data_IF_821912947602
#
_entry.id   IF_821912947602
#
_cell.length_a   1.000
_cell.length_b   1.000
_cell.length_c   1.000
_cell.angle_alpha   90.00
_cell.angle_beta   90.00
_cell.angle_gamma   90.00
#
_symmetry.space_group_name_H-M   'P 1'
#
loop_
_entity.id
_entity.type
_entity.pdbx_description
1 polymer ?
#
# COMPACT_ATOMS: atom_id res chain seq x y z
N UNK A 1 -10.54 51.11 -30.77
CA UNK A 1 -10.52 51.76 -29.52
C UNK A 1 -9.57 51.11 -28.50
N UNK A 2 -8.55 50.99 -28.40
CA UNK A 2 -7.27 51.50 -27.15
C UNK A 2 -7.50 49.76 -26.20
N UNK A 3 -6.65 49.34 -26.02
CA UNK A 3 -5.63 48.52 -25.80
C UNK A 3 -5.58 48.78 -24.36
N UNK A 4 -5.61 47.76 -23.51
CA UNK A 4 -4.57 47.37 -22.01
C UNK A 4 -3.78 46.59 -22.43
N UNK A 5 -2.57 46.80 -21.95
CA UNK A 5 -1.35 45.63 -22.02
C UNK A 5 -1.96 45.62 -20.20
N UNK A 6 -1.62 44.55 -19.71
CA UNK A 6 -1.58 44.24 -18.15
C UNK A 6 -0.46 43.52 -18.66
N UNK A 7 0.80 44.01 -17.74
CA UNK A 7 1.95 43.39 -17.15
C UNK A 7 1.82 42.64 -16.46
N UNK A 8 2.75 41.63 -16.90
CA UNK A 8 3.10 40.08 -16.06
C UNK A 8 4.09 40.93 -15.27
N UNK A 9 3.85 40.68 -13.73
CA UNK A 9 5.02 40.94 -12.64
C UNK A 9 5.94 39.81 -12.17
N UNK A 10 6.28 39.66 -12.49
CA UNK A 10 7.66 38.70 -11.18
C UNK A 10 7.68 38.95 -10.10
N UNK A 11 7.11 38.06 -9.47
CA UNK A 11 7.74 37.64 -7.66
C UNK A 11 8.98 37.33 -8.29
N UNK A 12 9.63 38.20 -7.43
CA UNK A 12 11.11 37.69 -6.82
C UNK A 12 10.46 36.41 -5.42
N UNK A 13 11.21 35.40 -5.55
CA UNK A 13 11.13 35.05 -4.15
C UNK A 13 11.90 35.00 -2.85
N UNK A 14 11.28 35.68 -2.15
CA UNK A 14 12.00 35.82 -1.25
C UNK A 14 12.82 34.26 -0.25
N UNK A 15 14.09 34.14 -0.31
CA UNK A 15 14.37 33.00 0.23
C UNK A 15 14.53 33.47 2.02
N UNK A 16 13.74 32.37 2.54
CA UNK A 16 12.82 32.85 4.29
C UNK A 16 14.70 32.49 4.51
N UNK A 17 15.60 32.68 5.13
CA UNK A 17 16.72 32.07 5.91
C UNK A 17 16.23 31.72 6.94
N UNK A 18 16.13 30.65 7.63
CA UNK A 18 15.98 29.69 8.95
C UNK A 18 16.84 29.64 9.70
N UNK A 19 16.97 31.14 10.16
CA UNK A 19 18.00 31.15 11.32
C UNK A 19 17.46 30.85 12.71
N UNK A 20 17.97 29.56 13.36
CA UNK A 20 17.57 28.91 14.80
C UNK A 20 17.33 28.00 15.34
N UNK A 21 17.74 27.02 14.38
CA UNK A 21 17.19 25.80 14.95
C UNK A 21 18.89 25.21 15.65
N UNK A 22 19.30 25.65 17.21
CA UNK A 22 20.65 24.95 17.51
C UNK A 22 19.92 23.60 18.13
N UNK A 23 20.51 22.21 17.80
CA UNK A 23 19.96 21.31 18.36
C UNK A 23 21.59 21.12 19.31
N UNK A 24 20.76 21.04 20.35
CA UNK A 24 21.68 20.52 21.67
C UNK A 24 22.35 19.28 22.08
N UNK A 25 23.91 19.33 21.56
CA UNK A 25 24.77 18.19 21.99
C UNK A 25 25.83 17.68 20.78
N UNK A 26 25.76 18.17 19.66
CA UNK A 26 26.64 17.16 18.69
C UNK A 26 28.02 18.03 18.39
N UNK A 27 29.01 17.86 19.43
CA UNK A 27 30.46 18.97 19.20
C UNK A 27 31.58 18.32 18.97
N UNK A 28 31.60 16.94 18.13
CA UNK A 28 32.35 16.01 17.80
C UNK A 28 31.72 15.18 16.16
N UNK A 29 31.57 16.01 15.36
CA UNK A 29 31.92 15.22 13.97
C UNK A 29 32.86 15.13 13.64
N UNK A 30 33.54 14.25 13.27
CA UNK A 30 35.22 14.01 12.90
C UNK A 30 35.00 14.57 11.21
N UNK A 31 35.58 15.32 10.81
CA UNK A 31 35.50 16.10 9.82
C UNK A 31 36.46 15.01 8.44
N UNK A 32 35.54 14.94 7.84
CA UNK A 32 35.96 13.91 6.79
C UNK A 32 36.55 14.91 5.85
N UNK A 33 37.90 14.26 5.46
CA UNK A 33 38.88 14.97 4.54
C UNK A 33 38.26 14.50 3.13
N UNK A 34 38.34 15.63 2.19
CA UNK A 34 37.30 15.43 0.79
C UNK A 34 38.76 14.56 0.18
N UNK A 35 37.78 13.23 -0.06
CA UNK A 35 39.23 12.25 -0.99
C UNK A 35 38.11 13.01 -2.14
N UNK A 36 39.81 14.24 -2.72
CA UNK A 36 39.80 13.94 -4.24
C UNK A 36 39.97 13.21 -4.72
N UNK A 37 38.46 12.36 -5.75
CA UNK A 37 38.69 11.25 -6.40
C UNK A 37 39.38 11.96 -8.11
N UNK A 38 40.38 11.72 -8.38
CA UNK A 38 40.70 12.25 -9.46
C UNK A 38 39.94 11.17 -10.71
N UNK A 39 39.02 11.90 -11.41
CA UNK A 39 38.51 12.11 -12.68
C UNK A 39 38.71 11.40 -13.22
N UNK A 40 40.03 11.06 -13.93
CA UNK A 40 40.65 11.05 -15.42
C UNK A 40 41.10 9.56 -15.65
N UNK A 41 40.93 8.55 -14.95
CA UNK A 41 40.77 7.13 -15.72
C UNK A 41 39.61 7.14 -16.82
N UNK A 42 40.23 7.04 -18.06
CA UNK A 42 39.31 6.77 -19.14
C UNK A 42 39.02 5.36 -19.55
N UNK A 43 37.79 5.04 -18.40
CA UNK A 43 36.80 4.06 -18.17
C UNK A 43 36.10 3.48 -19.71
N UNK A 44 36.70 2.91 -20.19
CA UNK A 44 36.40 1.94 -21.99
C UNK A 44 35.36 1.40 -21.36
N UNK A 45 34.89 1.36 -21.99
CA UNK A 45 33.23 0.88 -22.60
C UNK A 45 33.00 0.01 -21.17
N UNK A 46 32.05 -0.14 -20.11
CA UNK A 46 31.59 -1.14 -19.42
C UNK A 46 31.80 -2.50 -20.18
N UNK A 47 32.24 -3.22 -19.54
CA UNK A 47 31.94 -5.07 -20.15
C UNK A 47 30.47 -4.96 -20.00
N UNK A 48 29.79 -5.75 -21.34
CA UNK A 48 28.63 -5.82 -21.56
C UNK A 48 28.13 -6.53 -19.98
N UNK A 49 27.25 -6.19 -18.88
CA UNK A 49 26.18 -6.93 -18.00
C UNK A 49 25.71 -7.78 -18.30
N UNK A 50 26.41 -9.13 -18.33
CA UNK A 50 25.81 -10.28 -18.43
C UNK A 50 24.66 -10.94 -17.84
N UNK A 51 23.65 -10.99 -18.01
CA UNK A 51 22.62 -11.35 -17.45
C UNK A 51 22.58 -12.58 -16.74
N UNK A 52 22.03 -12.69 -15.71
CA UNK A 52 22.47 -14.36 -14.77
C UNK A 52 21.59 -14.88 -15.89
N UNK A 53 22.23 -16.03 -15.66
CA UNK A 53 21.95 -17.39 -16.39
C UNK A 53 20.95 -17.59 -15.51
N UNK A 54 19.63 -18.11 -16.10
CA UNK A 54 18.68 -18.35 -15.34
C UNK A 54 18.76 -19.65 -14.66
N UNK A 55 19.88 -21.10 -15.12
CA UNK A 55 20.47 -21.74 -14.60
C UNK A 55 21.22 -21.55 -13.12
N UNK A 56 21.83 -20.10 -12.88
CA UNK A 56 22.24 -19.30 -11.20
C UNK A 56 20.88 -19.17 -10.07
N UNK A 57 20.01 -18.91 -10.81
CA UNK A 57 18.91 -19.29 -9.52
C UNK A 57 18.39 -20.08 -9.03
N UNK A 58 18.62 -19.23 -7.46
CA UNK A 58 17.56 -21.32 -6.86
C UNK A 58 16.89 -21.34 -7.59
N UNK A 59 16.21 -22.81 -7.45
CA UNK A 59 15.08 -23.89 -7.88
C UNK A 59 13.47 -22.95 -6.85
N UNK A 60 12.62 -22.83 -7.37
CA UNK A 60 11.16 -22.20 -6.96
C UNK A 60 11.20 -23.35 -5.53
N UNK A 61 11.35 -24.32 -6.08
CA UNK A 61 10.80 -25.37 -5.04
C UNK A 61 11.31 -25.46 -3.72
N UNK A 62 12.54 -24.71 -3.82
CA UNK A 62 12.80 -24.23 -1.75
C UNK A 62 11.43 -23.64 -1.00
N UNK A 63 10.73 -23.08 -2.20
CA UNK A 63 9.98 -22.02 -1.18
C UNK A 63 8.45 -23.08 -1.18
N UNK A 64 7.85 -23.08 -0.18
CA UNK A 64 6.97 -22.98 0.85
C UNK A 64 5.73 -22.71 -0.58
N UNK A 65 4.90 -24.16 -0.45
CA UNK A 65 3.28 -24.26 -1.30
C UNK A 65 2.58 -23.64 -0.11
N UNK A 66 1.23 -22.72 -0.40
CA UNK A 66 0.55 -22.54 0.76
C UNK A 66 -0.14 -23.95 0.36
N UNK A 67 -1.56 -23.29 1.51
CA UNK A 67 -2.83 -24.49 1.75
C UNK A 67 -3.48 -23.95 0.57
N UNK A 68 -4.19 -24.98 0.33
CA UNK A 68 -5.17 -24.99 -0.95
C UNK A 68 -6.58 -24.34 -0.13
N UNK A 69 -7.16 -22.87 -0.43
CA UNK A 69 -8.23 -22.48 0.11
C UNK A 69 -9.62 -22.77 -0.85
N UNK A 70 -10.19 -23.26 0.68
CA UNK A 70 -11.78 -23.33 -0.18
C UNK A 70 -12.22 -22.32 -0.89
N UNK A 71 -12.67 -22.03 -1.80
CA UNK A 71 -13.56 -20.81 -1.98
C UNK A 71 -14.90 -20.81 -2.02
N UNK A 72 -15.49 -21.53 -1.65
CA UNK A 72 -16.78 -22.09 -1.56
C UNK A 72 -17.02 -21.27 -0.11
N UNK A 73 -15.91 -22.02 0.67
CA UNK A 73 -16.21 -21.63 2.38
C UNK A 73 -15.76 -20.30 2.05
N UNK A 74 -15.35 -19.61 1.40
CA UNK A 74 -14.74 -18.19 1.24
C UNK A 74 -15.87 -16.96 1.37
N UNK A 75 -16.81 -17.72 -0.29
CA UNK A 75 -18.07 -17.19 -0.69
C UNK A 75 -18.77 -16.99 0.83
N UNK A 76 -19.65 -18.36 1.64
CA UNK A 76 -20.35 -18.00 2.56
C UNK A 76 -19.80 -17.42 3.31
N UNK A 77 -18.37 -16.73 3.59
CA UNK A 77 -17.95 -15.87 4.96
C UNK A 77 -18.63 -14.52 4.56
N UNK A 78 -18.28 -14.18 3.08
CA UNK A 78 -18.56 -12.77 2.56
C UNK A 78 -19.92 -12.75 2.47
N UNK A 79 -20.58 -13.30 2.22
CA UNK A 79 -22.04 -13.38 2.19
C UNK A 79 -22.67 -13.27 3.70
N UNK A 80 -22.22 -14.14 4.53
CA UNK A 80 -22.24 -13.72 6.13
C UNK A 80 -21.92 -12.53 6.85
N UNK A 81 -20.93 -12.28 6.54
CA UNK A 81 -20.73 -10.80 6.67
C UNK A 81 -20.94 -9.68 6.36
N UNK A 82 -21.69 -9.83 4.51
CA UNK A 82 -22.44 -8.73 4.14
C UNK A 82 -23.78 -8.33 5.18
N UNK A 83 -24.32 -9.86 5.05
CA UNK A 83 -25.51 -9.44 5.58
C UNK A 83 -25.60 -8.97 7.35
N UNK A 84 -24.74 -9.61 7.95
CA UNK A 84 -24.51 -9.11 9.54
C UNK A 84 -24.75 -7.31 9.30
N UNK A 85 -23.84 -6.98 8.52
CA UNK A 85 -23.17 -5.37 8.62
C UNK A 85 -24.02 -4.75 8.35
N UNK A 86 -25.12 -5.48 7.13
CA UNK A 86 -26.19 -4.97 6.12
C UNK A 86 -27.32 -4.50 7.31
N UNK A 87 -27.38 -5.65 8.92
CA UNK A 87 -28.30 -6.11 10.28
C UNK A 87 -27.76 -4.98 10.79
N UNK A 88 -26.42 -4.37 10.99
CA UNK A 88 -25.99 -4.05 11.89
C UNK A 88 -26.38 -2.28 11.73
N UNK A 89 -26.47 -1.46 10.42
CA UNK A 89 -26.55 -0.55 9.75
C UNK A 89 -28.09 -0.44 9.93
N UNK A 90 -28.97 -1.17 9.99
CA UNK A 90 -30.55 -1.04 10.04
C UNK A 90 -30.63 -0.99 11.92
N UNK A 91 -30.12 -1.90 12.62
CA UNK A 91 -29.86 -1.94 14.22
C UNK A 91 -29.77 -0.50 14.99
N UNK A 92 -28.41 0.34 14.15
CA UNK A 92 -27.72 1.55 14.09
C UNK A 92 -28.81 2.62 13.78
N UNK A 93 -29.92 2.39 12.64
CA UNK A 93 -30.66 3.41 12.04
C UNK A 93 -29.20 4.22 11.26
N UNK A 94 -28.65 3.63 10.85
CA UNK A 94 -28.21 4.06 9.49
C UNK A 94 -28.55 3.72 8.16
N UNK A 95 -28.93 4.97 7.21
CA UNK A 95 -29.18 4.56 6.06
C UNK A 95 -28.29 4.36 4.84
N UNK A 96 -27.87 2.94 5.05
CA UNK A 96 -26.59 2.34 4.31
C UNK A 96 -26.85 1.03 3.85
N UNK A 97 -26.41 0.77 2.45
CA UNK A 97 -26.70 -0.29 1.77
C UNK A 97 -24.63 -1.02 1.51
N UNK A 98 -25.09 -2.01 1.88
CA UNK A 98 -23.78 -3.28 1.36
C UNK A 98 -24.09 -3.37 0.19
N UNK A 99 -23.56 -2.67 -0.85
CA UNK A 99 -23.96 -3.31 -2.30
C UNK A 99 -22.27 -4.28 -3.16
N UNK A 100 -21.20 -4.75 -1.66
CA UNK A 100 -20.38 -5.50 -2.55
C UNK A 100 -19.73 -6.10 -1.41
N UNK A 101 -18.79 -6.91 -1.96
CA UNK A 101 -17.92 -7.29 -0.50
C UNK A 101 -17.22 -8.01 -1.74
N UNK A 102 -15.53 -7.60 -1.15
CA UNK A 102 -14.66 -8.38 -1.96
C UNK A 102 -13.60 -8.76 -0.42
N UNK A 103 -12.61 -9.97 -0.64
CA UNK A 103 -11.96 -10.67 0.27
C UNK A 103 -10.56 -10.50 -0.26
N UNK A 104 -9.98 -10.33 0.75
CA UNK A 104 -8.33 -9.90 0.47
C UNK A 104 -8.13 -11.09 1.54
N UNK A 105 -6.62 -11.60 1.78
CA UNK A 105 -6.03 -12.63 2.50
C UNK A 105 -6.47 -12.20 3.70
N UNK A 106 -6.37 -10.89 4.16
CA UNK A 106 -6.45 -10.70 5.52
C UNK A 106 -7.37 -9.99 6.34
N UNK A 107 -8.22 -9.17 5.09
CA UNK A 107 -9.34 -8.67 5.67
C UNK A 107 -10.35 -8.90 4.55
N UNK A 108 -11.59 -8.49 4.55
CA UNK A 108 -12.58 -8.34 3.93
C UNK A 108 -12.96 -6.71 3.50
N UNK A 109 -13.19 -6.44 2.39
CA UNK A 109 -13.53 -4.87 1.97
C UNK A 109 -15.05 -4.74 1.65
N UNK A 110 -15.68 -4.70 2.26
CA UNK A 110 -16.81 -4.01 2.38
C UNK A 110 -17.76 -3.17 1.62
N UNK A 111 -18.43 -3.06 0.21
CA UNK A 111 -18.15 -1.38 -0.14
C UNK A 111 -20.01 -1.49 -0.01
N UNK A 112 -19.93 0.17 0.78
CA UNK A 112 -21.53 0.62 1.51
C UNK A 112 -21.41 2.04 0.42
N UNK A 113 -22.84 1.74 0.14
CA UNK A 113 -23.71 2.99 -0.45
C UNK A 113 -24.22 3.77 1.08
N UNK A 114 -23.95 5.06 1.07
CA UNK A 114 -24.93 5.82 1.86
C UNK A 114 -25.73 6.55 1.27
N UNK A 115 -26.80 6.43 2.37
CA UNK A 115 -28.34 6.95 1.61
C UNK A 115 -28.03 8.69 1.54
N UNK A 116 -29.25 9.05 0.82
CA UNK A 116 -29.23 10.42 0.55
C UNK A 116 -29.18 11.31 1.75
N UNK A 117 -28.09 12.14 2.28
CA UNK A 117 -27.87 12.87 3.23
C UNK A 117 -27.16 12.52 4.69
N UNK A 118 -26.80 11.32 4.66
CA UNK A 118 -26.11 10.46 5.73
C UNK A 118 -24.43 11.21 4.91
N UNK A 119 -23.53 11.70 5.99
CA UNK A 119 -22.43 11.97 6.02
C UNK A 119 -21.43 11.10 6.42
N UNK A 120 -20.30 10.64 5.78
CA UNK A 120 -19.00 9.48 5.97
C UNK A 120 -19.12 9.61 7.56
N UNK A 121 -18.81 10.99 8.05
CA UNK A 121 -18.09 10.89 9.18
C UNK A 121 -19.14 10.02 10.34
N UNK A 122 -20.22 10.08 10.39
CA UNK A 122 -21.50 9.39 10.86
C UNK A 122 -21.02 7.91 11.05
N UNK A 123 -20.51 7.41 9.88
CA UNK A 123 -20.23 5.89 9.73
C UNK A 123 -18.77 5.84 10.52
N UNK A 124 -17.53 7.02 10.25
CA UNK A 124 -16.31 7.03 10.67
C UNK A 124 -16.58 6.62 12.46
N UNK A 125 -17.68 7.82 13.01
CA UNK A 125 -17.58 7.60 14.18
C UNK A 125 -18.20 6.66 14.98
N UNK A 126 -18.69 6.00 14.26
CA UNK A 126 -19.57 4.28 14.64
C UNK A 126 -18.28 3.37 14.43
N UNK A 127 -17.25 3.19 14.15
CA UNK A 127 -16.31 2.33 13.44
C UNK A 127 -16.01 0.84 14.23
N UNK A 128 -15.72 2.10 15.73
CA UNK A 128 -15.51 0.91 17.10
C UNK A 128 -17.05 0.30 17.44
N UNK A 129 -17.74 0.69 17.70
CA UNK A 129 -19.46 0.08 17.75
C UNK A 129 -19.96 -0.72 16.39
N UNK A 130 -19.40 -0.62 15.31
CA UNK A 130 -19.13 -1.65 14.29
C UNK A 130 -18.78 -2.67 14.99
N UNK A 131 -17.55 -2.34 14.93
CA UNK A 131 -16.45 -3.45 15.35
C UNK A 131 -16.99 -4.55 16.49
N UNK A 132 -17.41 -3.92 17.52
CA UNK A 132 -18.06 -4.81 18.86
C UNK A 132 -19.31 -5.31 18.05
N UNK A 133 -20.44 -4.96 17.18
CA UNK A 133 -21.11 -5.61 17.10
C UNK A 133 -20.78 -6.81 15.90
N UNK A 134 -19.70 -6.61 15.24
CA UNK A 134 -19.23 -7.87 14.69
C UNK A 134 -18.41 -8.58 15.14
N UNK A 135 -18.26 -8.04 16.39
CA UNK A 135 -17.03 -9.33 16.80
C UNK A 135 -16.19 -9.44 16.65
N UNK A 136 -15.15 -8.13 15.88
CA UNK A 136 -13.80 -8.37 15.41
C UNK A 136 -12.96 -6.56 15.60
N UNK A 137 -12.04 -7.00 15.89
CA UNK A 137 -11.40 -6.14 16.66
C UNK A 137 -10.28 -5.12 15.22
N UNK A 138 -10.69 -4.12 14.75
CA UNK A 138 -9.52 -2.70 14.19
C UNK A 138 -10.99 -2.94 12.67
N UNK A 139 -11.85 -2.87 13.13
CA UNK A 139 -12.46 -2.47 11.50
C UNK A 139 -12.20 -0.76 11.39
N UNK A 140 -12.19 -0.93 10.18
CA UNK A 140 -11.96 0.87 9.44
C UNK A 140 -12.67 1.07 8.22
N UNK A 141 -12.79 2.13 8.39
CA UNK A 141 -14.19 3.08 7.45
C UNK A 141 -12.43 3.70 6.35
N UNK A 142 -12.85 3.18 5.21
CA UNK A 142 -12.30 4.04 3.95
C UNK A 142 -12.87 4.78 3.13
N UNK A 143 -12.32 5.86 2.88
CA UNK A 143 -13.16 6.79 1.95
C UNK A 143 -12.32 8.08 1.42
N UNK A 144 -12.48 8.00 -0.16
CA UNK A 144 -12.97 6.86 -1.20
C UNK A 144 -12.81 5.73 -1.70
N UNK A 145 -13.41 4.77 -1.34
CA UNK A 145 -12.52 3.47 -1.90
C UNK A 145 -12.36 3.81 -3.77
N UNK A 146 -10.85 3.53 -4.03
CA UNK A 146 -10.43 4.12 -5.22
C UNK A 146 -11.08 3.16 -6.46
N UNK A 147 -11.25 4.46 -7.31
CA UNK A 147 -12.16 4.43 -8.69
C UNK A 147 -13.44 4.14 -8.12
N UNK A 148 -13.85 4.64 -7.17
CA UNK A 148 -15.61 4.40 -7.01
C UNK A 148 -15.72 5.53 -6.03
N UNK A 149 -17.31 5.65 -6.39
CA UNK A 149 -18.10 6.57 -5.16
C UNK A 149 -18.79 6.02 -3.90
N UNK A 150 -18.34 4.68 -3.59
CA UNK A 150 -18.52 4.16 -2.35
C UNK A 150 -17.87 4.57 -1.17
N UNK A 151 -18.30 4.07 0.22
CA UNK A 151 -17.69 4.03 1.28
C UNK A 151 -17.30 2.49 1.91
N UNK A 152 -16.17 2.45 1.79
CA UNK A 152 -15.51 0.58 2.39
C UNK A 152 -15.45 0.78 3.62
N UNK A 153 -15.65 -0.40 4.20
CA UNK A 153 -15.49 -0.95 5.81
C UNK A 153 -14.71 -2.66 5.87
N UNK A 154 -13.80 -1.93 6.06
CA UNK A 154 -12.57 -3.11 6.29
C UNK A 154 -12.82 -4.08 7.04
N UNK A 155 -13.26 -4.87 7.15
CA UNK A 155 -13.17 -6.14 8.24
C UNK A 155 -12.25 -7.51 7.93
N UNK A 156 -11.71 -7.32 9.35
CA UNK A 156 -10.29 -8.55 9.61
C UNK A 156 -11.06 -10.02 9.61
N UNK A 157 -10.60 -10.24 8.64
CA UNK A 157 -11.19 -11.97 8.46
C UNK A 157 -10.60 -12.56 9.79
N UNK A 158 -11.52 -13.64 10.23
CA UNK A 158 -11.75 -14.64 11.01
C UNK A 158 -10.40 -15.38 10.85
N UNK A 159 -10.19 -16.36 9.60
CA UNK A 159 -9.15 -17.26 9.07
C UNK A 159 -8.90 -15.97 8.00
N UNK A 160 -6.91 -15.68 8.57
CA UNK A 160 -6.37 -14.82 7.86
C UNK A 160 -5.57 -15.82 7.02
N UNK A 161 -5.51 -15.65 5.70
CA UNK A 161 -4.20 -16.05 4.88
C UNK A 161 -3.54 -15.77 4.43
N UNK A 162 -2.28 -17.35 4.50
CA UNK A 162 -0.70 -16.43 4.62
C UNK A 162 -0.38 -16.55 3.47
N UNK A 163 0.48 -15.30 2.72
CA UNK A 163 0.86 -15.19 1.64
C UNK A 163 2.08 -15.40 1.29
N UNK A 164 1.91 -16.58 0.18
CA UNK A 164 3.26 -17.44 0.50
C UNK A 164 4.14 -16.49 -1.17
N UNK A 165 5.89 -16.59 -0.20
CA UNK A 165 6.05 -15.94 -1.78
C UNK A 165 5.94 -16.71 -2.95
N UNK A 166 6.21 -18.26 -3.17
CA UNK A 166 5.84 -18.99 -3.89
C UNK A 166 4.65 -18.95 -4.90
N UNK A 167 3.61 -18.37 -4.67
CA UNK A 167 2.40 -18.36 -5.08
C UNK A 167 2.59 -16.81 -6.11
N UNK A 168 2.82 -16.00 -5.00
CA UNK A 168 3.13 -14.93 -5.45
C UNK A 168 3.96 -14.73 -6.80
N UNK A 169 4.89 -15.29 -7.01
CA UNK A 169 6.25 -15.39 -7.79
C UNK A 169 5.60 -16.14 -8.55
N UNK A 170 5.06 -17.59 -8.51
CA UNK A 170 4.36 -18.41 -9.70
C UNK A 170 3.42 -17.31 -10.27
N UNK A 171 2.27 -16.83 -10.17
CA UNK A 171 1.72 -16.07 -10.50
C UNK A 171 1.98 -14.50 -11.38
N UNK A 172 3.26 -14.36 -10.83
CA UNK A 172 3.93 -12.98 -11.24
C UNK A 172 4.72 -12.87 -12.79
N UNK A 173 3.96 -12.57 -13.64
CA UNK A 173 4.08 -12.39 -14.90
C UNK A 173 5.25 -11.57 -15.02
N UNK A 174 6.76 -11.44 -14.43
CA UNK A 174 7.69 -11.45 -14.45
C UNK A 174 8.34 -10.64 -16.39
N UNK A 175 7.72 -9.31 -16.65
CA UNK A 175 8.33 -8.60 -17.95
C UNK A 175 9.72 -8.14 -17.60
N UNK A 176 10.65 -9.33 -17.67
CA UNK A 176 12.34 -8.81 -17.36
C UNK A 176 12.28 -8.26 -18.18
N UNK A 177 12.43 -7.89 -19.04
CA UNK A 177 12.44 -7.15 -20.45
C UNK A 177 11.88 -5.89 -19.99
N UNK A 178 10.95 -5.57 -19.35
CA UNK A 178 10.44 -3.83 -18.90
C UNK A 178 11.03 -3.77 -17.41
N UNK A 179 11.11 -4.83 -16.66
CA UNK A 179 11.84 -4.04 -15.08
C UNK A 179 12.88 -4.08 -15.19
N UNK A 180 13.76 -3.44 -14.54
CA UNK A 180 15.08 -3.61 -14.38
C UNK A 180 15.35 -4.00 -12.75
N UNK A 181 14.38 -4.19 -11.56
CA UNK A 181 15.11 -4.80 -10.68
C UNK A 181 13.49 -4.73 -10.10
N UNK A 182 12.53 -5.68 -10.41
CA UNK A 182 11.18 -6.34 -9.87
C UNK A 182 10.96 -6.95 -8.77
N UNK A 183 10.19 -6.46 -8.04
CA UNK A 183 10.49 -6.55 -6.14
C UNK A 183 9.04 -6.90 -6.24
N UNK A 184 9.15 -8.50 -5.77
CA UNK A 184 7.86 -9.25 -5.53
C UNK A 184 7.06 -8.60 -3.95
N UNK A 185 6.60 -7.50 -4.06
CA UNK A 185 6.20 -7.17 -1.90
C UNK A 185 4.93 -7.87 -1.82
N UNK A 186 3.68 -8.89 -2.04
CA UNK A 186 3.35 -10.01 -1.99
C UNK A 186 1.95 -9.48 -2.55
N UNK A 187 0.59 -8.94 -1.95
CA UNK A 187 -0.43 -8.99 -2.44
C UNK A 187 -1.15 -7.60 -1.42
N UNK A 188 -1.76 -7.11 -2.07
CA UNK A 188 -1.98 -5.70 -1.65
C UNK A 188 -3.77 -6.10 -0.50
N UNK A 189 -4.52 -5.09 0.20
CA UNK A 189 -5.39 -5.87 0.87
C UNK A 189 -6.66 -5.87 0.09
N UNK A 190 -6.67 -6.57 -1.05
CA UNK A 190 -8.11 -6.94 -1.78
C UNK A 190 -7.02 -8.18 -2.55
N UNK A 191 -6.21 -8.64 -2.31
CA UNK A 191 -5.81 -9.84 -2.49
C UNK A 191 -4.85 -10.07 -3.93
N UNK A 192 -4.73 -8.63 -4.53
CA UNK A 192 -4.26 -8.45 -6.07
C UNK A 192 -2.69 -8.21 -6.10
N UNK A 193 -2.11 -8.90 -6.82
CA UNK A 193 -0.40 -9.15 -6.77
C UNK A 193 0.04 -7.29 -6.94
N UNK A 194 1.32 -7.60 -6.04
CA UNK A 194 2.13 -6.28 -5.81
C UNK A 194 3.14 -6.40 -6.51
N UNK A 195 3.74 -6.24 -7.19
CA UNK A 195 5.12 -6.18 -8.21
C UNK A 195 5.35 -5.45 -8.55
N UNK A 196 6.91 -4.43 -7.91
CA UNK A 196 7.01 -3.12 -8.44
C UNK A 196 8.28 -3.15 -8.95
N UNK A 197 8.97 -2.12 -9.50
CA UNK A 197 10.28 -2.04 -9.94
C UNK A 197 10.65 -0.99 -8.54
N UNK A 198 11.94 -1.44 -8.45
CA UNK A 198 12.81 -0.80 -7.14
C UNK A 198 13.31 0.66 -7.64
N UNK A 199 13.81 0.59 -9.44
CA UNK A 199 14.50 1.54 -10.05
C UNK A 199 13.54 2.82 -10.59
N UNK A 200 12.06 2.44 -10.35
CA UNK A 200 11.15 3.63 -10.78
C UNK A 200 10.74 3.77 -9.20
N UNK A 201 11.26 3.42 -8.34
CA UNK A 201 10.95 4.14 -7.20
C UNK A 201 11.72 5.20 -6.49
N UNK A 202 11.57 6.37 -6.36
CA UNK A 202 12.24 7.67 -5.87
C UNK A 202 12.67 6.84 -4.44
N UNK A 203 11.79 6.74 -3.70
CA UNK A 203 12.11 6.34 -2.19
C UNK A 203 11.37 5.04 -2.33
N UNK A 204 11.24 4.43 -1.54
CA UNK A 204 10.72 3.32 -0.48
C UNK A 204 10.77 3.09 1.42
N UNK A 205 9.10 3.25 1.73
CA UNK A 205 9.25 3.06 3.66
C UNK A 205 8.81 1.97 3.98
N UNK A 206 9.88 0.82 4.69
CA UNK A 206 9.12 -0.32 5.32
C UNK A 206 8.82 -0.37 6.65
N UNK A 207 7.71 -0.09 7.12
CA UNK A 207 7.46 0.23 8.37
C UNK A 207 6.40 -1.29 8.63
N UNK A 208 6.61 -1.59 10.03
CA UNK A 208 5.71 -2.45 10.71
C UNK A 208 5.68 -2.74 12.41
N UNK A 209 5.16 -3.06 12.74
CA UNK A 209 4.73 -3.45 14.17
C UNK A 209 6.03 -4.45 14.63
N UNK A 210 6.58 -4.53 15.74
CA UNK A 210 7.17 -5.86 16.40
C UNK A 210 6.82 -6.39 16.38
N UNK A 211 7.50 -7.80 15.76
CA UNK A 211 7.16 -9.24 15.66
C UNK A 211 5.79 -9.02 13.98
N UNK A 212 6.22 -8.28 13.24
CA UNK A 212 5.30 -8.46 12.10
C UNK A 212 6.37 -8.60 10.73
N UNK A 213 7.41 -8.85 11.00
CA UNK A 213 8.43 -10.06 10.47
C UNK A 213 8.95 -9.19 9.12
N UNK A 214 9.22 -7.38 9.66
CA UNK A 214 9.77 -6.47 8.66
C UNK A 214 11.12 -6.76 8.64
N UNK A 215 11.98 -7.29 9.42
CA UNK A 215 13.34 -7.88 9.12
C UNK A 215 13.48 -8.96 8.97
N UNK A 216 12.89 -9.98 8.84
CA UNK A 216 13.17 -11.29 8.19
C UNK A 216 13.06 -11.11 6.79
#
# INVERSE_FOLDING_TARGET
EKGKEEKVGEAEGESGSLKGFELPGISDVPQVEEVVIDSDEDEGPAPPRRRPRLDSLPPVDILSVGEKVDVSSMRAEVDALGKRLQQVFEDFGLNAQVVGAERGPTLTLSEVQLGTGVPVSKLQSQKDDLGVALGSHGVRVVFPVPGRTTVGVEVPNIKREAVRLREVYEEAEFGWEENKLPMVLGRDTLGRLAVEDLTAMPHMLIAGTTGSGKSV
#
